data_IF_795412347984
#
_entry.id   IF_795412347984
#
_cell.length_a   1.000
_cell.length_b   1.000
_cell.length_c   1.000
_cell.angle_alpha   90.00
_cell.angle_beta   90.00
_cell.angle_gamma   90.00
#
_symmetry.space_group_name_H-M   'P 1'
#
loop_
_entity.id
_entity.type
_entity.pdbx_description
1 polymer ?
#
# COMPACT_ATOMS: atom_id res chain seq x y z
N UNK A 1 -34.62 -35.43 21.84
CA UNK A 1 -35.12 -34.90 20.89
C UNK A 1 -35.27 -33.52 20.48
N UNK A 2 -36.29 -33.25 21.23
CA UNK A 2 -36.35 -31.55 20.97
C UNK A 2 -35.43 -30.24 21.03
N UNK A 3 -34.71 -30.56 22.17
CA UNK A 3 -33.19 -29.86 22.54
C UNK A 3 -32.08 -30.15 21.43
N UNK A 4 -31.97 -31.08 20.45
CA UNK A 4 -30.78 -31.63 19.26
C UNK A 4 -31.60 -30.34 18.21
N UNK A 5 -32.74 -29.94 17.76
CA UNK A 5 -33.27 -29.30 16.58
C UNK A 5 -33.18 -27.75 16.84
N UNK A 6 -32.79 -27.20 18.56
CA UNK A 6 -32.90 -25.54 18.75
C UNK A 6 -31.13 -25.66 18.49
N UNK A 7 -30.67 -26.69 18.72
CA UNK A 7 -28.94 -26.03 18.79
C UNK A 7 -28.29 -25.95 17.37
N UNK A 8 -29.41 -27.11 16.49
CA UNK A 8 -28.63 -26.79 15.17
C UNK A 8 -29.69 -25.06 14.58
N UNK A 9 -30.44 -25.37 14.78
CA UNK A 9 -30.82 -23.63 14.57
C UNK A 9 -30.31 -22.60 14.91
N UNK A 10 -29.80 -22.57 15.60
CA UNK A 10 -28.87 -21.69 17.12
C UNK A 10 -27.42 -21.88 16.19
N UNK A 11 -27.03 -22.81 15.52
CA UNK A 11 -25.45 -22.46 15.21
C UNK A 11 -25.92 -22.40 13.55
N UNK A 12 -27.06 -22.70 12.61
CA UNK A 12 -27.28 -22.04 11.34
C UNK A 12 -28.00 -20.63 11.38
N UNK A 13 -28.75 -20.04 12.20
CA UNK A 13 -28.90 -18.74 12.73
C UNK A 13 -27.68 -17.51 13.09
N UNK A 14 -26.68 -18.14 13.72
CA UNK A 14 -25.29 -17.60 13.78
C UNK A 14 -24.14 -17.47 12.37
N UNK A 15 -24.85 -18.44 11.57
CA UNK A 15 -24.03 -18.31 9.82
C UNK A 15 -24.75 -17.56 9.09
N UNK A 16 -25.55 -16.76 9.48
CA UNK A 16 -26.60 -15.84 8.51
C UNK A 16 -26.15 -14.51 8.57
N UNK A 17 -25.65 -13.86 9.81
CA UNK A 17 -25.14 -12.70 10.05
C UNK A 17 -24.45 -12.20 8.57
N UNK A 18 -24.74 -11.34 7.54
CA UNK A 18 -23.88 -10.45 6.23
C UNK A 18 -22.86 -9.93 6.73
N UNK A 19 -21.93 -10.85 6.83
CA UNK A 19 -20.45 -10.32 7.72
C UNK A 19 -19.93 -9.10 5.90
N UNK A 20 -19.87 -7.75 6.40
CA UNK A 20 -19.68 -7.07 5.32
C UNK A 20 -18.03 -7.39 4.57
N UNK A 21 -17.44 -7.66 3.99
CA UNK A 21 -16.29 -8.20 3.26
C UNK A 21 -15.09 -6.77 4.46
N UNK A 22 -14.74 -7.84 5.37
CA UNK A 22 -13.73 -6.85 6.35
C UNK A 22 -12.75 -7.15 5.41
N UNK A 23 -11.48 -6.50 4.52
CA UNK A 23 -11.07 -6.63 3.91
C UNK A 23 -9.36 -5.99 3.89
N UNK A 24 -8.64 -6.96 3.36
CA UNK A 24 -6.83 -6.74 3.50
C UNK A 24 -6.19 -5.71 2.20
N UNK A 25 -5.36 -5.73 2.02
CA UNK A 25 -4.47 -5.29 1.01
C UNK A 25 -4.26 -6.45 0.02
N UNK A 26 -4.13 -7.81 0.20
CA UNK A 26 -4.57 -8.92 -1.07
C UNK A 26 -5.55 -8.93 -1.43
N UNK A 27 -7.17 -8.77 -0.62
CA UNK A 27 -8.37 -8.27 -1.44
C UNK A 27 -8.31 -7.44 -2.96
N UNK A 28 -8.13 -6.11 -2.46
CA UNK A 28 -7.99 -5.14 -3.71
C UNK A 28 -6.22 -5.49 -4.42
N UNK A 29 -5.70 -5.88 -3.77
CA UNK A 29 -4.50 -6.21 -4.70
C UNK A 29 -5.31 -7.27 -6.14
N UNK A 30 -6.06 -8.19 -5.99
CA UNK A 30 -6.49 -9.11 -6.65
C UNK A 30 -7.44 -8.55 -7.26
N UNK A 31 -8.06 -7.26 -7.23
CA UNK A 31 -9.25 -6.43 -8.05
C UNK A 31 -8.71 -5.30 -8.61
N UNK A 32 -7.33 -6.12 -9.30
CA UNK A 32 -6.46 -4.84 -10.01
C UNK A 32 -6.71 -3.49 -9.18
N UNK A 33 -5.81 -3.58 -7.61
CA UNK A 33 -5.71 -2.08 -7.28
C UNK A 33 -6.96 -1.39 -6.50
N UNK A 34 -7.68 -1.70 -7.22
CA UNK A 34 -8.93 -0.54 -7.29
C UNK A 34 -9.42 -0.22 -5.68
N UNK A 35 -8.48 -0.47 -4.64
CA UNK A 35 -8.72 -0.20 -3.23
C UNK A 35 -9.35 1.28 -2.95
N UNK A 36 -8.46 2.34 -3.42
CA UNK A 36 -8.81 3.60 -3.49
C UNK A 36 -9.89 3.99 -3.55
N UNK A 37 -11.07 3.26 -4.50
CA UNK A 37 -12.08 3.36 -4.48
C UNK A 37 -13.23 3.05 -3.87
N UNK A 38 -12.64 2.23 -2.76
CA UNK A 38 -13.64 1.65 -2.38
C UNK A 38 -13.46 1.93 -0.63
N UNK A 39 -13.99 1.45 0.40
CA UNK A 39 -13.89 1.15 1.70
C UNK A 39 -13.22 0.10 1.91
N UNK A 40 -12.32 0.17 2.27
CA UNK A 40 -11.29 -0.94 2.75
C UNK A 40 -9.84 -0.53 3.49
N UNK A 41 -9.92 -1.47 4.48
CA UNK A 41 -8.49 -1.09 5.65
C UNK A 41 -7.07 -0.80 5.23
N UNK A 42 -6.78 -1.35 3.69
CA UNK A 42 -5.52 -1.01 3.03
C UNK A 42 -5.44 0.38 3.06
N UNK A 43 -6.44 1.14 3.10
CA UNK A 43 -6.57 2.70 3.15
C UNK A 43 -6.17 3.02 4.35
N UNK A 44 -5.84 2.76 5.53
CA UNK A 44 -6.20 3.17 7.13
C UNK A 44 -4.79 4.08 6.47
N UNK A 45 -3.79 4.03 6.20
CA UNK A 45 -2.52 4.94 6.14
C UNK A 45 -3.17 5.85 5.45
N UNK A 46 -3.75 5.90 4.57
CA UNK A 46 -4.22 7.35 3.99
C UNK A 46 -5.03 8.08 4.95
N UNK A 47 -6.61 7.29 5.17
CA UNK A 47 -7.46 8.14 6.01
C UNK A 47 -7.30 7.27 6.95
N UNK A 48 -6.73 7.63 8.22
CA UNK A 48 -6.61 7.23 9.56
C UNK A 48 -7.75 7.23 10.35
N UNK A 49 -9.14 8.35 9.95
CA UNK A 49 -10.22 8.16 10.43
C UNK A 49 -11.09 7.32 10.18
N UNK A 50 -10.71 6.38 8.87
CA UNK A 50 -11.80 5.32 8.65
C UNK A 50 -11.63 4.06 9.45
N UNK A 51 -10.14 3.96 10.44
CA UNK A 51 -10.30 2.67 11.55
C UNK A 51 -11.38 2.52 12.13
N UNK A 52 -12.45 3.63 12.36
CA UNK A 52 -13.36 3.24 13.35
C UNK A 52 -14.57 2.75 12.32
N UNK A 53 -14.61 2.36 10.96
CA UNK A 53 -15.37 1.78 10.47
C UNK A 53 -14.93 -0.46 10.85
N UNK A 54 -13.92 -0.33 11.30
CA UNK A 54 -13.56 -1.76 11.23
C UNK A 54 -13.12 -1.87 12.63
N UNK A 55 -14.53 -2.23 13.57
CA UNK A 55 -13.94 -2.57 14.70
C UNK A 55 -13.86 -4.18 15.52
N UNK A 56 -13.02 -4.48 16.11
CA UNK A 56 -12.76 -5.69 16.20
C UNK A 56 -12.31 -6.64 15.70
N UNK A 57 -11.24 -6.04 15.15
CA UNK A 57 -10.14 -6.61 14.38
C UNK A 57 -9.03 -7.24 14.67
N UNK A 58 -8.52 -8.96 14.18
CA UNK A 58 -7.12 -9.33 13.96
C UNK A 58 -7.14 -9.19 12.12
N UNK A 59 -6.14 -8.92 11.76
CA UNK A 59 -5.16 -8.76 10.31
C UNK A 59 -4.46 -9.24 10.19
N UNK A 60 -3.88 -9.80 9.20
CA UNK A 60 -2.62 -10.01 9.18
C UNK A 60 -2.06 -10.89 7.52
N UNK A 61 -1.06 -10.07 7.04
CA UNK A 61 -0.80 -10.24 5.64
C UNK A 61 0.70 -11.34 5.92
N UNK A 62 0.61 -12.24 4.47
CA UNK A 62 1.40 -12.72 4.33
C UNK A 62 1.94 -12.16 2.90
N UNK A 63 2.93 -12.41 2.51
CA UNK A 63 3.71 -12.24 1.54
C UNK A 63 4.89 -13.22 0.98
N UNK A 64 5.45 -13.15 -0.21
CA UNK A 64 6.64 -14.54 -0.69
C UNK A 64 7.50 -14.47 0.28
N UNK A 65 7.59 -15.90 0.43
CA UNK A 65 8.94 -16.21 1.75
C UNK A 65 10.33 -15.31 0.79
N UNK A 66 10.92 -14.89 1.40
CA UNK A 66 12.61 -14.04 0.82
C UNK A 66 12.61 -12.46 0.25
N UNK A 67 11.23 -12.08 -0.01
CA UNK A 67 10.91 -10.64 0.09
C UNK A 67 10.98 -10.36 1.34
N UNK A 68 11.71 -8.74 1.28
CA UNK A 68 11.80 -8.16 2.35
C UNK A 68 10.18 -7.78 2.62
N UNK A 69 9.27 -7.47 4.08
CA UNK A 69 8.09 -7.21 4.71
C UNK A 69 7.59 -8.63 3.91
N UNK A 70 7.97 -9.57 4.52
CA UNK A 70 6.92 -11.18 4.58
C UNK A 70 6.30 -10.96 4.70
N UNK A 71 5.59 -10.33 6.41
CA UNK A 71 4.19 -10.34 7.14
C UNK A 71 4.31 -8.89 7.36
N UNK A 72 2.53 -8.43 7.78
CA UNK A 72 2.09 -7.62 8.80
C UNK A 72 1.21 -8.35 9.41
N UNK A 73 1.16 -7.23 10.35
CA UNK A 73 0.06 -8.01 11.78
C UNK A 73 -0.45 -6.60 11.50
N UNK A 74 -2.06 -6.65 12.47
CA UNK A 74 -2.60 -5.46 12.95
C UNK A 74 -3.88 -6.06 13.95
N UNK A 75 -4.46 -5.35 14.67
CA UNK A 75 -5.51 -5.94 15.39
C UNK A 75 -6.01 -4.46 15.90
N UNK A 76 -7.21 -4.50 15.92
CA UNK A 76 -8.19 -3.35 16.02
C UNK A 76 -8.98 -3.14 17.61
N UNK A 77 -9.12 -2.54 18.83
CA UNK A 77 -9.45 -2.45 19.92
C UNK A 77 -10.79 -1.50 20.10
N UNK A 78 -11.99 -1.80 20.38
CA UNK A 78 -12.59 -0.26 21.09
C UNK A 78 -12.24 -0.19 22.35
N UNK A 79 -11.83 0.95 22.77
CA UNK A 79 -11.72 1.85 23.53
C UNK A 79 -12.40 2.41 24.37
N UNK A 80 -13.74 1.97 24.66
CA UNK A 80 -14.65 1.93 25.23
C UNK A 80 -15.89 2.63 24.40
N UNK A 81 -17.03 3.34 24.25
CA UNK A 81 -17.78 3.37 23.57
C UNK A 81 -17.98 4.25 22.05
N UNK A 82 -16.65 5.42 22.20
CA UNK A 82 -16.63 6.38 21.23
C UNK A 82 -15.24 6.44 20.97
N UNK A 83 -14.34 5.20 20.86
CA UNK A 83 -12.64 5.25 20.23
C UNK A 83 -12.32 3.67 19.95
N UNK A 84 -11.64 3.85 18.82
CA UNK A 84 -11.05 2.94 18.53
C UNK A 84 -9.65 2.70 18.17
N UNK A 85 -8.97 2.40 19.06
CA UNK A 85 -7.49 1.55 18.99
C UNK A 85 -6.53 0.83 17.91
N UNK A 86 -6.13 0.96 16.81
CA UNK A 86 -5.69 -0.30 16.12
C UNK A 86 -4.08 0.25 16.22
N UNK A 87 -3.59 -0.83 16.43
CA UNK A 87 -1.98 -1.28 16.26
C UNK A 87 -1.46 -2.05 15.30
N UNK A 88 -0.42 -1.67 14.20
CA UNK A 88 0.10 -2.92 13.07
C UNK A 88 1.49 -2.71 13.36
N UNK A 89 2.17 -3.86 13.21
CA UNK A 89 3.13 -4.21 13.29
C UNK A 89 3.69 -4.87 11.77
N UNK A 90 5.19 -4.93 12.08
CA UNK A 90 5.58 -5.51 10.44
C UNK A 90 5.13 -4.42 9.51
N UNK A 91 4.96 -2.83 9.66
CA UNK A 91 4.34 -2.47 8.15
C UNK A 91 5.53 -2.14 7.46
N UNK A 92 5.39 -1.92 5.68
CA UNK A 92 6.50 -1.23 5.27
C UNK A 92 6.23 -0.15 5.26
N UNK A 93 7.89 0.71 5.32
CA UNK A 93 7.15 2.27 4.98
C UNK A 93 8.37 2.39 3.97
N UNK A 94 7.68 2.68 2.48
CA UNK A 94 8.47 3.32 1.31
C UNK A 94 9.30 4.70 1.72
N UNK A 95 10.51 4.87 2.02
CA UNK A 95 11.56 6.30 1.63
C UNK A 95 11.88 6.18 0.53
N UNK A 96 11.63 7.59 -0.02
CA UNK A 96 12.20 8.38 -1.12
C UNK A 96 13.39 7.99 -0.96
N UNK A 97 13.80 7.53 -1.22
CA UNK A 97 15.89 7.60 -1.21
C UNK A 97 16.49 7.95 -2.30
N UNK A 98 17.12 9.29 -2.75
CA UNK A 98 17.97 10.17 -3.50
C UNK A 98 18.54 8.75 -4.50
N UNK A 99 18.62 8.98 -5.59
CA UNK A 99 19.02 8.00 -6.74
C UNK A 99 20.75 7.40 -6.19
N UNK A 100 21.49 8.96 -5.45
CA UNK A 100 22.70 9.15 -4.99
C UNK A 100 22.69 8.19 -3.68
N UNK A 101 22.00 7.62 -2.96
CA UNK A 101 22.19 6.41 -1.74
C UNK A 101 21.50 5.75 -2.52
N UNK A 102 22.07 4.24 -2.14
CA UNK A 102 21.89 3.13 -2.36
C UNK A 102 21.54 2.51 -1.17
N UNK A 103 20.63 2.17 -0.48
CA UNK A 103 20.77 1.69 1.10
C UNK A 103 20.72 -0.11 0.61
N UNK A 104 21.57 -0.61 1.95
CA UNK A 104 21.24 -2.14 1.99
C UNK A 104 20.02 -2.76 2.18
N UNK A 105 19.37 -1.94 3.06
CA UNK A 105 17.61 -2.26 2.66
C UNK A 105 17.19 -1.72 2.30
N UNK A 106 15.67 -2.41 1.78
CA UNK A 106 14.63 -1.76 0.71
C UNK A 106 13.62 -1.50 1.10
N UNK A 107 12.83 -1.77 2.11
CA UNK A 107 11.33 -0.68 3.07
C UNK A 107 11.99 -1.34 4.00
N UNK A 108 11.59 0.18 4.70
CA UNK A 108 11.61 0.22 6.32
C UNK A 108 10.34 -0.96 7.13
N UNK A 109 10.67 -1.62 8.03
CA UNK A 109 9.75 -2.38 8.42
C UNK A 109 9.55 -1.63 9.66
N UNK A 110 8.57 -1.56 10.33
CA UNK A 110 7.97 -0.77 11.50
C UNK A 110 6.58 -0.79 11.76
N UNK A 111 6.32 -0.54 13.16
CA UNK A 111 4.84 -0.10 13.55
C UNK A 111 3.72 1.07 13.29
N UNK A 112 2.78 0.36 13.23
CA UNK A 112 1.91 1.95 12.97
C UNK A 112 0.81 1.98 14.46
N UNK A 113 0.36 3.01 15.54
CA UNK A 113 -0.57 3.12 16.00
C UNK A 113 -1.50 4.16 15.48
N UNK A 114 -3.25 4.07 15.37
CA UNK A 114 -3.93 4.50 15.42
C UNK A 114 -4.80 4.39 16.27
N UNK A 115 -5.67 5.98 16.39
CA UNK A 115 -6.48 6.16 17.26
C UNK A 115 -7.55 6.74 16.46
N UNK A 116 -9.19 6.55 16.62
CA UNK A 116 -9.91 6.89 16.25
C UNK A 116 -11.08 7.09 17.18
N UNK A 117 -11.99 8.09 16.63
CA UNK A 117 -13.20 8.62 17.74
C UNK A 117 -14.30 9.22 16.87
N UNK A 118 -15.63 9.06 17.08
CA UNK A 118 -16.66 9.77 16.58
C UNK A 118 -17.30 10.99 17.38
N UNK A 119 -17.03 12.40 16.73
CA UNK A 119 -17.35 13.42 16.76
C UNK A 119 -18.86 13.89 16.12
N UNK A 120 -20.14 13.72 16.57
CA UNK A 120 -21.00 13.76 15.46
C UNK A 120 -21.38 12.45 14.56
N UNK A 121 -21.61 13.08 13.18
CA UNK A 121 -21.40 12.39 12.22
C UNK A 121 -20.05 11.93 11.46
N UNK A 122 -19.27 12.44 12.12
CA UNK A 122 -18.01 12.25 11.02
C UNK A 122 -16.95 10.96 12.12
N UNK A 123 -16.15 10.66 11.86
CA UNK A 123 -15.07 9.94 12.47
C UNK A 123 -14.02 11.05 12.17
N UNK A 124 -13.02 11.13 13.67
CA UNK A 124 -12.19 11.78 13.29
C UNK A 124 -10.08 10.20 13.68
N UNK A 125 -9.37 10.40 13.13
CA UNK A 125 -8.36 9.96 13.91
C UNK A 125 -6.98 10.27 13.37
N UNK A 126 -5.99 9.88 14.42
CA UNK A 126 -5.01 10.14 14.26
C UNK A 126 -4.06 8.99 14.18
N UNK A 127 -2.89 8.65 13.55
CA UNK A 127 -1.80 7.79 13.48
C UNK A 127 -0.27 8.80 13.70
N UNK A 128 0.40 7.77 14.69
CA UNK A 128 1.81 7.37 14.78
C UNK A 128 2.37 6.30 14.05
N UNK A 129 3.31 6.74 12.98
CA UNK A 129 4.04 5.64 12.25
C UNK A 129 5.55 5.68 13.00
N UNK A 130 5.79 4.08 13.18
CA UNK A 130 7.54 4.27 13.12
C UNK A 130 8.23 3.22 13.01
N UNK A 131 9.30 3.15 12.35
CA UNK A 131 10.12 2.14 11.17
C UNK A 131 11.80 2.58 11.81
N UNK A 132 12.39 1.57 12.02
CA UNK A 132 14.07 1.51 12.49
C UNK A 132 14.29 0.59 11.61
N UNK A 133 15.93 0.37 11.20
CA UNK A 133 16.04 -0.40 10.98
C UNK A 133 17.82 -0.33 10.83
N UNK A 134 18.82 -1.48 11.38
CA UNK A 134 20.19 -1.25 11.48
C UNK A 134 20.80 -2.91 10.81
N UNK A 135 21.95 -2.04 10.29
CA UNK A 135 22.52 -3.02 9.90
C UNK A 135 24.53 -2.77 10.04
N UNK A 136 24.70 -3.60 10.74
CA UNK A 136 26.12 -3.53 11.23
C UNK A 136 27.24 -4.79 9.90
N UNK A 137 28.09 -4.59 9.52
CA UNK A 137 29.01 -5.37 8.62
C UNK A 137 30.08 -5.15 9.40
N UNK A 138 30.67 -6.27 10.44
CA UNK A 138 31.91 -5.93 10.76
C UNK A 138 32.86 -7.68 10.12
N UNK A 139 33.90 -7.06 8.66
CA UNK A 139 34.52 -8.56 8.36
C UNK A 139 36.19 -8.18 8.93
N UNK A 140 36.56 -9.25 9.78
CA UNK A 140 37.92 -8.98 9.62
C UNK A 140 38.88 -9.54 8.92
N UNK A 141 38.57 -10.21 8.08
CA UNK A 141 39.25 -11.38 6.98
C UNK A 141 38.96 -10.94 5.43
N UNK A 142 38.14 -10.16 5.14
CA UNK A 142 37.60 -9.61 3.70
C UNK A 142 38.23 -8.71 3.34
N UNK A 143 38.59 -8.31 2.24
CA UNK A 143 38.55 -7.31 0.96
C UNK A 143 37.36 -6.32 1.25
N UNK A 144 36.65 -6.44 1.76
CA UNK A 144 34.78 -5.58 1.75
C UNK A 144 35.14 -4.56 2.93
N UNK A 145 34.58 -3.41 2.58
CA UNK A 145 34.33 -2.70 3.53
C UNK A 145 33.40 -3.02 4.90
N UNK A 146 34.16 -2.67 5.87
CA UNK A 146 33.14 -2.48 6.79
C UNK A 146 31.99 -1.27 6.94
N UNK A 147 31.08 -1.53 7.18
CA UNK A 147 29.91 -0.54 7.48
C UNK A 147 28.89 -1.10 8.42
N UNK A 148 28.51 0.28 8.77
CA UNK A 148 27.61 0.47 9.71
C UNK A 148 26.64 1.43 8.87
N UNK A 149 25.12 1.03 8.88
CA UNK A 149 23.79 1.61 8.22
C UNK A 149 22.90 1.74 9.05
N UNK A 150 21.89 3.15 9.11
CA UNK A 150 20.88 3.19 10.36
C UNK A 150 19.89 3.67 9.42
N UNK A 151 18.64 3.47 9.38
CA UNK A 151 17.47 3.98 8.68
C UNK A 151 16.12 4.38 9.89
N UNK A 152 15.55 5.36 10.00
CA UNK A 152 14.67 5.74 10.59
C UNK A 152 13.65 6.55 9.85
N UNK A 153 12.34 6.08 10.71
CA UNK A 153 10.86 7.16 9.57
C UNK A 153 10.37 6.81 10.93
N UNK A 154 9.98 8.21 11.13
CA UNK A 154 8.11 8.60 11.92
C UNK A 154 7.39 9.40 10.97
N UNK A 155 6.40 9.08 10.92
CA UNK A 155 5.48 9.67 10.18
C UNK A 155 3.69 10.04 11.33
N UNK A 156 3.84 11.12 11.08
CA UNK A 156 2.37 11.38 11.93
C UNK A 156 1.18 11.66 10.50
N UNK A 157 0.06 11.23 11.00
CA UNK A 157 -1.44 11.42 10.02
C UNK A 157 -2.43 11.20 11.05
N UNK A 158 -3.43 11.97 9.92
CA UNK A 158 -4.60 12.48 10.51
C UNK A 158 -5.68 12.55 9.47
N UNK A 159 -7.15 12.77 10.22
CA UNK A 159 -7.94 12.98 9.03
C UNK A 159 -9.17 13.08 9.69
N UNK A 160 -10.48 13.04 8.87
CA UNK A 160 -12.19 12.93 8.83
C UNK A 160 -12.58 12.12 7.90
N UNK A 161 -13.61 11.49 8.26
CA UNK A 161 -13.90 10.06 7.69
C UNK A 161 -15.91 10.57 8.00
N UNK A 162 -16.38 9.88 6.82
CA UNK A 162 -17.94 10.15 7.07
C UNK A 162 -18.39 9.07 6.23
N UNK A 163 -19.45 9.08 6.03
CA UNK A 163 -20.42 8.05 5.05
C UNK A 163 -20.02 8.37 3.70
N UNK A 164 -19.62 9.47 3.04
CA UNK A 164 -19.83 9.65 1.78
C UNK A 164 -18.65 10.49 1.45
N UNK A 165 -17.64 10.66 2.20
CA UNK A 165 -16.47 11.21 2.29
C UNK A 165 -15.18 10.64 3.19
N UNK A 166 -13.78 10.35 2.62
CA UNK A 166 -12.49 10.45 3.44
C UNK A 166 -11.54 11.68 2.67
N UNK A 167 -11.19 12.14 4.11
CA UNK A 167 -10.09 12.96 3.74
C UNK A 167 -8.70 12.29 5.07
N UNK A 168 -7.16 12.66 4.61
CA UNK A 168 -6.31 12.59 5.46
C UNK A 168 -5.02 13.40 4.73
N UNK A 169 -4.32 13.56 6.02
CA UNK A 169 -2.91 14.39 5.52
C UNK A 169 -2.03 13.40 6.54
N UNK A 170 -0.97 13.46 6.37
CA UNK A 170 0.18 12.65 6.92
C UNK A 170 1.70 14.05 7.00
N UNK A 171 2.55 13.89 7.50
CA UNK A 171 3.92 14.46 7.80
C UNK A 171 4.77 13.36 8.21
N UNK A 172 5.81 13.18 7.27
CA UNK A 172 6.87 12.35 7.62
C UNK A 172 8.10 12.68 7.79
N UNK A 173 9.09 12.24 8.65
CA UNK A 173 10.25 12.60 9.27
C UNK A 173 11.51 11.59 8.80
N UNK A 174 12.22 11.62 7.79
CA UNK A 174 12.87 10.36 7.11
C UNK A 174 14.04 10.46 7.94
N UNK A 175 15.26 9.55 7.90
CA UNK A 175 16.65 9.94 8.65
C UNK A 175 17.11 9.01 8.44
N UNK A 176 18.40 8.48 7.80
CA UNK A 176 19.52 7.45 7.59
C UNK A 176 20.61 8.41 7.57
N UNK A 177 21.62 7.14 7.94
CA UNK A 177 22.82 7.24 8.11
C UNK A 177 23.75 6.15 7.94
N UNK A 178 25.16 6.47 6.94
CA UNK A 178 25.84 5.26 6.77
C UNK A 178 27.03 5.74 7.08
N UNK A 179 28.02 4.76 7.45
CA UNK A 179 29.38 4.89 8.18
C UNK A 179 30.18 4.25 6.96
N UNK A 180 30.84 4.17 6.07
CA UNK A 180 31.55 2.72 5.10
C UNK A 180 32.85 3.32 4.94
N UNK A 181 34.22 2.64 5.16
CA UNK A 181 35.30 2.99 5.55
C UNK A 181 35.46 4.55 6.24
N UNK A 182 35.39 4.82 7.04
CA UNK A 182 35.29 5.65 7.91
C UNK A 182 34.65 7.05 6.95
N UNK A 183 33.93 6.98 6.44
CA UNK A 183 33.19 8.56 5.07
C UNK A 183 31.67 8.11 6.01
N UNK A 184 31.19 8.93 6.41
CA UNK A 184 30.00 9.61 7.10
C UNK A 184 29.08 9.97 5.82
N UNK A 185 27.45 9.48 6.00
CA UNK A 185 27.01 10.03 5.28
C UNK A 185 25.44 10.06 5.78
N UNK A 186 24.89 10.98 5.49
CA UNK A 186 23.73 11.15 6.06
C UNK A 186 22.75 11.89 5.10
N UNK A 187 20.94 11.53 5.36
CA UNK A 187 20.39 11.66 4.68
C UNK A 187 19.09 12.04 5.64
N UNK A 188 18.47 12.73 5.31
CA UNK A 188 17.65 13.44 6.03
C UNK A 188 16.66 14.23 5.30
N UNK A 189 15.28 14.53 5.89
CA UNK A 189 14.62 15.76 5.31
C UNK A 189 13.02 15.60 5.89
N UNK A 190 12.18 15.88 5.36
CA UNK A 190 10.58 16.08 5.90
C UNK A 190 9.84 15.74 4.26
N UNK A 191 8.42 15.43 4.57
CA UNK A 191 7.31 15.43 3.70
C UNK A 191 5.97 15.72 3.97
N UNK A 192 5.23 15.73 3.19
CA UNK A 192 4.11 15.73 3.54
C UNK A 192 3.22 15.56 2.14
N UNK A 193 2.07 14.60 3.02
CA UNK A 193 0.85 14.72 1.77
C UNK A 193 -0.89 14.95 2.52
N UNK A 194 -1.21 15.11 1.08
CA UNK A 194 -2.77 14.98 1.17
C UNK A 194 -3.84 14.23 0.51
N UNK A 195 -4.75 13.73 1.16
CA UNK A 195 -5.69 12.83 0.29
C UNK A 195 -6.67 12.78 0.50
N UNK A 196 -7.77 13.06 -0.72
CA UNK A 196 -9.20 12.93 -0.31
C UNK A 196 -10.04 12.20 -1.34
N UNK A 197 -11.39 11.74 -1.07
CA UNK A 197 -12.20 11.05 -1.78
C UNK A 197 -13.31 11.12 -1.48
N UNK A 198 -14.28 11.57 -2.08
CA UNK A 198 -16.56 11.38 -1.95
C UNK A 198 -16.72 10.43 -2.73
N UNK A 199 -17.79 9.64 -2.06
CA UNK A 199 -18.30 8.54 -2.43
C UNK A 199 -19.97 8.88 -2.70
N UNK A 200 -20.62 9.66 -4.09
CA UNK A 200 -21.19 10.24 -4.76
C UNK A 200 -21.79 9.24 -5.20
N UNK A 201 -23.53 9.02 -5.09
CA UNK A 201 -24.60 8.25 -5.34
C UNK A 201 -25.27 7.12 -4.16
N UNK A 202 -25.87 6.60 -4.65
CA UNK A 202 -26.37 5.52 -3.64
C UNK A 202 -25.88 4.43 -3.39
N UNK A 203 -25.80 4.22 -1.58
CA UNK A 203 -24.41 2.68 -1.74
C UNK A 203 -24.66 1.38 -2.21
N UNK A 204 -26.12 0.99 -2.07
CA UNK A 204 -26.40 -0.06 -3.39
C UNK A 204 -26.71 0.14 -4.39
N UNK A 205 -26.07 0.86 -5.25
CA UNK A 205 -25.94 1.12 -6.53
C UNK A 205 -24.84 1.78 -7.11
N UNK A 206 -24.81 2.34 -8.10
CA UNK A 206 -23.36 3.01 -8.60
C UNK A 206 -23.21 4.33 -7.37
N UNK A 207 -21.99 4.60 -7.08
CA UNK A 207 -21.01 5.53 -6.67
C UNK A 207 -20.48 6.29 -8.05
N UNK A 208 -20.11 7.53 -7.53
CA UNK A 208 -18.65 7.75 -8.50
C UNK A 208 -18.15 8.15 -7.22
N UNK A 209 -16.46 8.02 -7.27
CA UNK A 209 -15.86 8.26 -6.44
C UNK A 209 -14.64 9.01 -6.85
N UNK A 210 -14.84 10.32 -6.88
CA UNK A 210 -13.56 11.39 -7.29
C UNK A 210 -12.25 10.74 -6.20
N UNK A 211 -11.10 10.87 -6.69
CA UNK A 211 -9.72 10.97 -5.68
C UNK A 211 -8.81 11.86 -6.13
N UNK A 212 -8.46 12.93 -5.14
CA UNK A 212 -6.77 13.37 -4.79
C UNK A 212 -6.10 13.17 -4.31
N UNK A 213 -5.07 12.90 -4.63
CA UNK A 213 -3.64 12.57 -3.94
C UNK A 213 -2.55 13.89 -4.58
N UNK A 214 -2.14 14.11 -3.43
CA UNK A 214 -0.50 15.16 -3.35
C UNK A 214 0.23 14.63 -2.06
N UNK A 215 1.21 14.37 -2.72
CA UNK A 215 2.49 14.01 -2.12
C UNK A 215 3.40 15.06 -2.02
N UNK A 216 4.23 15.41 -1.03
CA UNK A 216 5.93 16.32 -1.67
C UNK A 216 6.52 15.39 -0.37
N UNK A 217 7.96 15.48 -1.23
CA UNK A 217 9.29 15.54 -0.37
C UNK A 217 10.30 15.87 -0.18
N UNK A 218 10.85 16.64 0.61
CA UNK A 218 12.41 17.45 0.23
C UNK A 218 13.52 16.93 1.48
N UNK A 219 14.53 16.66 1.23
CA UNK A 219 15.15 15.92 1.40
C UNK A 219 16.78 16.24 0.81
N UNK A 220 17.67 16.46 1.88
CA UNK A 220 19.11 16.35 1.87
C UNK A 220 19.82 15.36 1.89
N UNK A 221 21.38 14.94 1.43
CA UNK A 221 22.19 14.36 1.39
C UNK A 221 23.47 15.00 2.20
N UNK A 222 23.62 14.75 2.89
CA UNK A 222 25.02 15.61 3.44
C UNK A 222 26.17 14.73 3.39
N UNK A 223 27.34 14.22 2.58
CA UNK A 223 28.49 14.04 2.55
C UNK A 223 29.92 15.01 2.74
N UNK A 224 30.75 14.25 2.84
CA UNK A 224 32.01 15.10 3.72
C UNK A 224 32.01 16.66 2.99
N UNK A 225 31.94 16.89 1.73
CA UNK A 225 32.66 18.08 1.34
C UNK A 225 31.03 18.70 0.62
N UNK A 226 29.93 18.02 0.60
CA UNK A 226 28.35 18.31 -0.61
C UNK A 226 27.44 18.21 0.30
N UNK A 227 26.33 18.87 -0.21
CA UNK A 227 24.80 18.62 0.29
C UNK A 227 24.35 18.60 -1.47
N UNK A 228 23.75 17.67 -1.63
CA UNK A 228 22.76 17.23 -2.46
C UNK A 228 21.17 17.13 -2.26
N UNK A 229 20.20 17.91 -2.77
CA UNK A 229 19.40 18.32 -2.29
C UNK A 229 18.42 17.50 -2.84
N UNK A 230 17.19 16.89 -2.90
CA UNK A 230 16.65 15.90 -3.84
C UNK A 230 15.08 16.30 -3.13
N UNK A 231 14.29 17.04 -4.27
CA UNK A 231 13.21 16.92 -4.05
C UNK A 231 11.75 15.83 -4.64
N UNK A 232 10.90 15.61 -4.19
CA UNK A 232 9.65 14.88 -5.08
C UNK A 232 8.33 15.31 -5.02
N UNK A 233 7.83 15.30 -5.69
CA UNK A 233 6.37 15.84 -5.88
C UNK A 233 5.41 14.70 -6.73
N UNK A 234 4.32 14.35 -6.22
CA UNK A 234 3.35 13.38 -6.68
C UNK A 234 2.18 13.52 -6.34
N UNK A 235 1.12 14.03 -7.76
CA UNK A 235 -0.01 14.69 -7.76
C UNK A 235 -0.92 13.39 -8.84
N UNK A 236 -2.08 13.10 -8.42
CA UNK A 236 -2.89 12.04 -9.00
C UNK A 236 -4.30 12.13 -8.93
N UNK A 237 -5.19 12.23 -10.13
CA UNK A 237 -6.45 12.50 -10.08
C UNK A 237 -6.99 11.46 -10.85
N UNK A 238 -8.19 10.39 -9.94
CA UNK A 238 -8.78 9.34 -10.15
C UNK A 238 -9.74 9.69 -10.30
N UNK A 239 -10.80 8.47 -11.17
CA UNK A 239 -12.32 8.60 -10.61
C UNK A 239 -12.71 6.90 -10.88
N UNK A 240 -13.31 7.01 -9.95
CA UNK A 240 -13.46 5.70 -9.84
C UNK A 240 -15.07 5.37 -10.11
N UNK A 241 -15.73 3.92 -10.56
CA UNK A 241 -17.22 4.01 -10.30
C UNK A 241 -17.17 2.54 -9.80
N UNK A 242 -17.93 2.58 -8.12
CA UNK A 242 -18.73 1.45 -7.92
C UNK A 242 -19.68 0.92 -8.18
N UNK A 243 -19.74 -0.22 -8.43
CA UNK A 243 -21.26 -0.74 -8.63
C UNK A 243 -21.35 -1.34 -7.65
N UNK A 244 -22.14 -1.96 -6.94
CA UNK A 244 -22.73 -3.14 -6.36
C UNK A 244 -24.12 -3.80 -7.22
N UNK A 245 -23.54 -4.63 -7.97
CA UNK A 245 -25.13 -5.06 -9.32
C UNK A 245 -25.92 -6.01 -7.97
N UNK A 246 -25.59 -6.36 -7.10
CA UNK A 246 -26.35 -7.12 -5.63
C UNK A 246 -25.48 -7.28 -4.33
N UNK A 247 -25.81 -7.54 -3.50
CA UNK A 247 -24.98 -7.90 -2.26
C UNK A 247 -24.38 -9.09 -2.08
N UNK A 248 -23.91 -9.42 -3.55
CA UNK A 248 -23.01 -11.00 -3.62
C UNK A 248 -21.77 -10.57 -4.49
N UNK A 249 -22.55 -9.25 -5.72
CA UNK A 249 -21.44 -8.97 -6.82
C UNK A 249 -21.00 -7.51 -6.81
N UNK A 250 -19.98 -7.12 -6.86
CA UNK A 250 -18.98 -5.91 -7.14
C UNK A 250 -18.61 -5.88 -8.19
N UNK A 251 -18.86 -5.14 -9.23
CA UNK A 251 -18.01 -4.54 -10.02
C UNK A 251 -17.61 -2.81 -9.88
N UNK A 252 -16.06 -2.36 -9.94
CA UNK A 252 -15.35 -1.21 -9.84
C UNK A 252 -14.62 -0.95 -11.05
N UNK A 253 -15.06 0.11 -11.75
CA UNK A 253 -14.20 0.67 -12.68
C UNK A 253 -13.42 2.25 -12.41
N UNK A 254 -11.92 2.17 -12.36
CA UNK A 254 -11.29 3.03 -12.30
C UNK A 254 -10.61 4.03 -13.47
N UNK A 255 -10.29 5.43 -13.37
CA UNK A 255 -9.39 5.55 -14.31
C UNK A 255 -8.83 6.46 -13.44
N UNK A 256 -7.42 6.77 -13.50
CA UNK A 256 -6.25 7.27 -13.38
C UNK A 256 -6.67 8.23 -14.63
N UNK A 257 -7.58 9.97 -14.68
CA UNK A 257 -7.58 10.88 -15.27
C UNK A 257 -5.63 11.25 -15.62
N UNK A 258 -5.63 11.39 -14.28
CA UNK A 258 -4.01 12.29 -14.06
C UNK A 258 -2.92 12.15 -13.07
N UNK A 259 -1.88 11.48 -13.83
CA UNK A 259 -0.97 10.79 -12.80
C UNK A 259 0.55 11.39 -12.74
N UNK A 260 0.87 12.12 -12.02
CA UNK A 260 2.15 12.83 -11.87
C UNK A 260 3.19 12.61 -10.94
N UNK A 261 4.58 12.49 -11.13
CA UNK A 261 5.68 12.20 -10.28
C UNK A 261 6.63 13.00 -10.65
N UNK A 262 7.21 13.89 -10.00
CA UNK A 262 8.38 14.82 -10.15
C UNK A 262 9.53 14.46 -8.74
N UNK A 263 10.58 13.94 -9.88
CA UNK A 263 12.04 14.02 -8.52
C UNK A 263 12.74 14.94 -9.11
N UNK A 264 13.47 15.39 -8.19
CA UNK A 264 14.65 16.59 -8.85
C UNK A 264 16.04 16.27 -7.99
N UNK A 265 16.89 15.90 -8.34
CA UNK A 265 18.14 15.86 -7.35
C UNK A 265 19.17 16.73 -8.06
N UNK A 266 19.82 17.65 -7.23
CA UNK A 266 20.47 18.76 -7.16
C UNK A 266 21.98 18.20 -6.90
N UNK A 267 23.05 18.27 -7.44
CA UNK A 267 24.30 18.01 -7.28
C UNK A 267 24.91 19.27 -7.73
N UNK A 268 25.35 20.01 -6.67
CA UNK A 268 26.29 21.69 -6.73
C UNK A 268 27.78 21.36 -7.73
N UNK A 269 28.28 19.97 -7.91
CA UNK A 269 29.37 19.65 -8.49
C UNK A 269 29.16 18.78 -9.74
N UNK A 270 28.48 18.67 -9.85
CA UNK A 270 28.43 16.97 -10.69
C UNK A 270 27.39 17.94 -12.01
N UNK A 271 25.71 17.28 -11.53
CA UNK A 271 24.66 17.66 -12.19
C UNK A 271 23.54 17.61 -11.70
N UNK A 272 22.32 18.50 -12.30
CA UNK A 272 21.03 18.13 -12.07
C UNK A 272 20.42 17.42 -12.67
N UNK A 273 19.81 16.25 -11.89
CA UNK A 273 18.86 15.38 -12.24
C UNK A 273 17.35 15.34 -12.02
N UNK A 274 16.51 15.76 -13.19
CA UNK A 274 15.06 15.50 -13.36
C UNK A 274 14.43 14.70 -14.10
N UNK A 275 13.69 13.86 -13.10
CA UNK A 275 12.65 12.27 -13.71
C UNK A 275 11.23 13.10 -13.31
N UNK A 276 10.53 12.85 -14.50
CA UNK A 276 8.83 12.73 -14.31
C UNK A 276 8.80 11.74 -14.53
N UNK A 277 7.43 11.34 -13.87
CA UNK A 277 7.02 10.26 -14.42
C UNK A 277 5.57 10.91 -14.77
N UNK A 278 4.50 10.76 -15.99
CA UNK A 278 3.36 11.07 -16.29
C UNK A 278 2.28 9.81 -16.76
N UNK A 279 1.21 9.99 -16.28
CA UNK A 279 0.50 8.57 -16.27
C UNK A 279 -0.91 9.24 -16.87
N UNK A 280 -1.37 8.96 -18.29
CA UNK A 280 -2.32 9.37 -18.83
C UNK A 280 -3.02 8.65 -19.98
N UNK A 281 -4.20 7.75 -20.12
CA UNK A 281 -5.07 7.72 -18.73
C UNK A 281 -4.12 6.38 -18.21
N UNK A 282 -4.68 5.82 -17.03
CA UNK A 282 -5.03 4.70 -16.65
C UNK A 282 -6.16 3.99 -16.39
N UNK A 283 -6.32 2.76 -16.48
CA UNK A 283 -7.58 2.31 -16.70
C UNK A 283 -7.72 1.07 -15.33
N UNK A 284 -8.23 0.86 -14.62
CA UNK A 284 -8.41 0.04 -13.30
C UNK A 284 -9.88 -0.78 -13.75
N UNK A 285 -10.25 -2.00 -13.69
CA UNK A 285 -10.95 -3.00 -13.45
C UNK A 285 -11.22 -3.96 -12.11
N UNK A 286 -12.46 -3.98 -11.21
CA UNK A 286 -12.09 -4.78 -10.39
C UNK A 286 -13.20 -5.22 -9.94
N UNK A 287 -13.17 -6.84 -9.39
CA UNK A 287 -14.83 -7.21 -9.83
C UNK A 287 -14.70 -8.47 -8.26
N UNK A 288 -15.65 -8.55 -8.35
CA UNK A 288 -15.61 -9.68 -6.66
C UNK A 288 -16.87 -10.18 -6.90
N UNK A 289 -17.30 -11.77 -6.57
CA UNK A 289 -18.40 -12.20 -6.33
C UNK A 289 -18.63 -13.27 -6.06
N UNK A 290 -19.45 -13.57 -5.02
CA UNK A 290 -19.75 -14.97 -4.20
C UNK A 290 -20.29 -15.87 -4.88
N UNK A 291 -19.19 -16.89 -5.16
CA UNK A 291 -19.75 -17.81 -6.16
C UNK A 291 -20.20 -19.09 -4.91
N UNK A 292 -20.27 -18.97 -3.62
CA UNK A 292 -20.79 -19.69 -2.45
C UNK A 292 -20.79 -18.86 -1.31
N UNK A 293 -21.41 -19.29 -0.22
CA UNK A 293 -21.19 -18.21 0.91
C UNK A 293 -19.81 -18.51 1.43
N UNK A 294 -18.96 -19.32 0.92
CA UNK A 294 -18.15 -19.71 1.41
C UNK A 294 -16.82 -18.84 1.18
N UNK A 295 -17.47 -18.70 -0.59
CA UNK A 295 -16.03 -18.69 -1.72
C UNK A 295 -16.52 -17.48 -2.26
N UNK A 296 -15.77 -16.70 -2.22
CA UNK A 296 -15.34 -15.64 -3.11
C UNK A 296 -14.49 -15.74 -4.48
N UNK A 297 -15.14 -15.08 -5.51
CA UNK A 297 -13.90 -15.11 -6.60
C UNK A 297 -13.48 -13.46 -7.39
N UNK A 298 -12.59 -13.32 -7.45
CA UNK A 298 -11.88 -12.00 -7.88
C UNK A 298 -11.39 -11.77 -8.91
N UNK A 299 -11.33 -11.04 -9.65
CA UNK A 299 -10.76 -10.73 -11.00
C UNK A 299 -9.84 -9.20 -11.07
N UNK A 300 -9.13 -8.63 -11.41
CA UNK A 300 -8.63 -7.63 -11.22
C UNK A 300 -7.84 -7.37 -13.09
N UNK A 301 -7.69 -6.23 -13.60
CA UNK A 301 -6.55 -5.99 -14.88
C UNK A 301 -6.62 -4.16 -14.23
N UNK A 302 -5.49 -3.74 -14.66
CA UNK A 302 -4.65 -2.71 -14.71
C UNK A 302 -4.63 -2.17 -16.38
N UNK A 303 -4.59 -1.00 -16.86
CA UNK A 303 -4.32 -1.07 -17.87
C UNK A 303 -3.50 0.45 -17.87
N UNK A 304 -2.09 0.51 -17.71
CA UNK A 304 -1.40 2.29 -17.74
C UNK A 304 -0.24 2.75 -18.94
N UNK A 305 -0.54 3.57 -19.50
CA UNK A 305 -0.36 4.36 -20.27
C UNK A 305 0.78 5.74 -19.48
N UNK A 306 2.51 5.17 -19.25
CA UNK A 306 3.29 6.13 -18.78
C UNK A 306 4.12 6.58 -19.38
N UNK A 307 4.45 7.98 -19.66
CA UNK A 307 5.89 8.51 -20.49
C UNK A 307 6.50 8.79 -18.56
N UNK A 308 8.02 8.44 -18.76
CA UNK A 308 8.99 8.78 -17.95
C UNK A 308 10.14 9.33 -18.61
N UNK A 309 10.08 11.07 -18.39
CA UNK A 309 11.45 11.56 -18.88
C UNK A 309 12.24 12.14 -18.13
N UNK A 310 13.39 11.48 -18.65
CA UNK A 310 14.45 12.20 -17.70
C UNK A 310 15.54 13.16 -18.21
N UNK A 311 15.79 13.84 -17.60
CA UNK A 311 16.42 15.03 -17.52
C UNK A 311 17.92 14.88 -17.02
N UNK A 312 19.06 15.49 -17.45
CA UNK A 312 20.46 15.53 -17.08
C UNK A 312 21.24 16.43 -17.35
N UNK A 313 21.16 17.44 -16.42
CA UNK A 313 21.82 18.69 -16.79
C UNK A 313 23.10 18.83 -16.60
N UNK A 314 23.77 18.81 -17.19
CA UNK A 314 25.50 18.85 -16.55
C UNK A 314 26.13 20.30 -16.90
N UNK A 315 26.48 20.74 -15.63
CA UNK A 315 27.19 22.26 -15.48
C UNK A 315 27.70 22.34 -16.19
N UNK A 316 28.79 21.43 -16.96
CA UNK A 316 30.04 21.94 -17.88
C UNK A 316 29.59 20.86 -19.87
N UNK A 317 29.10 20.54 -19.22
CA UNK A 317 28.33 19.48 -20.74
C UNK A 317 27.30 19.37 -21.29
N UNK A 318 26.26 20.46 -21.33
CA UNK A 318 24.98 20.51 -22.01
C UNK A 318 23.68 19.50 -21.50
N UNK A 319 22.66 19.63 -22.07
CA UNK A 319 21.34 18.84 -21.09
C UNK A 319 21.34 17.36 -22.28
N UNK A 320 21.17 16.21 -21.84
CA UNK A 320 20.67 14.92 -22.08
C UNK A 320 19.03 15.16 -21.62
N UNK A 321 18.36 14.45 -22.45
CA UNK A 321 17.48 13.99 -22.26
C UNK A 321 16.40 12.71 -22.64
N UNK A 322 16.30 11.92 -21.97
CA UNK A 322 15.59 10.59 -22.59
C UNK A 322 14.22 10.71 -22.53
N UNK A 323 13.54 9.83 -23.24
CA UNK A 323 11.98 9.89 -23.52
C UNK A 323 11.49 8.23 -23.59
N UNK A 324 11.13 7.69 -22.74
CA UNK A 324 10.63 6.26 -22.42
C UNK A 324 8.74 6.18 -22.54
N UNK A 325 8.30 5.82 -23.24
CA UNK A 325 6.92 5.23 -22.82
C UNK A 325 6.99 4.20 -22.76
N UNK A 326 6.10 3.63 -21.80
CA UNK A 326 5.44 2.42 -21.72
C UNK A 326 3.99 2.16 -21.95
N UNK A 327 3.78 0.85 -22.19
CA UNK A 327 1.88 0.63 -22.33
C UNK A 327 1.97 -1.00 -21.33
N UNK A 328 1.39 -0.61 -20.09
CA UNK A 328 1.67 -2.21 -19.11
C UNK A 328 -0.01 -2.92 -18.96
N UNK A 329 0.14 -3.81 -19.14
CA UNK A 329 -1.08 -4.48 -18.56
C UNK A 329 -0.79 -5.18 -17.66
N UNK A 330 -1.56 -5.41 -16.39
CA UNK A 330 -1.13 -6.58 -15.25
C UNK A 330 -2.70 -6.70 -15.21
N UNK A 331 -2.83 -8.21 -15.03
CA UNK A 331 -4.56 -8.96 -14.72
C UNK A 331 -4.13 -9.61 -13.18
N UNK A 332 -4.67 -9.57 -12.66
CA UNK A 332 -5.08 -10.69 -10.96
C UNK A 332 -6.07 -11.12 -11.22
N UNK A 333 -5.82 -12.51 -9.91
CA UNK A 333 -6.57 -13.36 -10.09
C UNK A 333 -6.97 -13.47 -8.68
N UNK A 334 -8.47 -13.30 -7.78
CA UNK A 334 -8.18 -13.95 -6.25
C UNK A 334 -9.12 -14.98 -5.57
N UNK A 335 -8.99 -15.44 -4.99
CA UNK A 335 -10.03 -16.66 -4.09
C UNK A 335 -10.00 -15.76 -2.58
N UNK A 336 -11.26 -15.98 -2.00
CA UNK A 336 -11.52 -15.28 -0.72
C UNK A 336 -12.38 -16.92 -0.11
N UNK A 337 -12.39 -17.06 1.07
CA UNK A 337 -12.66 -18.15 1.70
C UNK A 337 -13.26 -17.29 3.20
N UNK A 338 -14.51 -17.58 2.98
CA UNK A 338 -15.00 -16.83 4.31
C UNK A 338 -15.95 -18.07 5.16
N UNK A 339 -15.51 -18.60 6.54
CA UNK A 339 -15.75 -19.47 8.13
C UNK A 339 -15.91 -18.70 8.95
N UNK A 340 -17.79 -18.32 9.13
CA UNK A 340 -17.98 -17.77 9.80
C UNK A 340 -17.36 -16.31 10.09
N UNK A 341 -16.30 -15.47 11.45
CA UNK A 341 -15.94 -14.53 11.22
C UNK A 341 -14.36 -14.64 10.63
N UNK A 342 -13.96 -16.09 10.34
CA UNK A 342 -12.35 -15.92 9.49
C UNK A 342 -12.91 -15.80 7.79
N UNK A 343 -11.73 -15.01 7.72
CA UNK A 343 -11.77 -14.87 6.01
C UNK A 343 -10.43 -15.00 5.71
N UNK A 344 -10.00 -15.38 4.72
CA UNK A 344 -8.89 -15.83 3.87
C UNK A 344 -8.99 -15.27 2.55
N UNK A 345 -8.11 -14.25 2.08
CA UNK A 345 -8.23 -13.80 1.09
C UNK A 345 -6.19 -14.42 0.67
N UNK A 346 -6.70 -14.79 -1.13
CA UNK A 346 -5.44 -15.18 -1.23
C UNK A 346 -5.23 -14.47 -2.74
N UNK A 347 -4.10 -13.79 -3.51
CA UNK A 347 -4.02 -13.36 -4.42
C UNK A 347 -3.29 -14.25 -4.99
N UNK A 348 -3.55 -14.62 -6.49
CA UNK A 348 -3.04 -16.02 -7.10
C UNK A 348 -1.98 -14.97 -7.79
N UNK A 349 -0.43 -15.80 -7.93
CA UNK A 349 0.30 -15.52 -8.72
C UNK A 349 -0.11 -15.43 -10.46
N UNK A 350 -0.55 -14.41 -11.24
CA UNK A 350 -0.42 -14.59 -12.41
C UNK A 350 0.15 -15.31 -13.90
N UNK A 351 1.45 -14.88 -13.38
CA UNK A 351 2.61 -16.10 -13.98
C UNK A 351 2.02 -17.84 -14.06
N UNK A 352 1.82 -18.21 -12.95
CA UNK A 352 0.68 -19.05 -12.79
C UNK A 352 -0.20 -19.50 -13.72
N UNK A 353 -1.16 -18.28 -14.13
CA UNK A 353 -1.79 -18.93 -14.84
C UNK A 353 -2.03 -18.80 -16.47
N UNK A 354 -0.82 -18.33 -16.81
CA UNK A 354 -0.44 -17.91 -18.34
C UNK A 354 1.05 -19.41 -18.30
N UNK A 355 2.04 -19.36 -17.51
CA UNK A 355 3.19 -20.33 -17.90
C UNK A 355 2.67 -21.55 -17.32
N UNK A 356 1.91 -21.37 -16.10
CA UNK A 356 1.26 -22.98 -15.61
C UNK A 356 2.47 -23.25 -14.56
N UNK A 357 1.99 -24.88 -13.87
CA UNK A 357 2.98 -24.91 -12.67
C UNK A 357 4.04 -24.91 -13.48
N UNK A 358 5.04 -25.23 -12.43
CA UNK A 358 6.49 -25.30 -13.10
C UNK A 358 7.17 -26.76 -13.38
N UNK A 359 6.23 -27.80 -13.28
CA UNK A 359 6.56 -28.93 -13.28
C UNK A 359 6.74 -29.54 -14.73
N UNK A 360 5.50 -28.46 -15.25
CA UNK A 360 4.95 -28.21 -16.79
C UNK A 360 5.32 -27.38 -17.96
N UNK A 361 5.83 -25.86 -17.23
CA UNK A 361 6.73 -25.45 -17.68
C UNK A 361 8.04 -25.30 -18.48
N UNK A 362 8.46 -26.07 -17.03
CA UNK A 362 10.21 -26.31 -17.34
C UNK A 362 11.08 -25.25 -17.04
N UNK A 363 10.75 -24.39 -16.97
CA UNK A 363 11.49 -23.14 -15.99
C UNK A 363 12.08 -23.85 -14.57
N UNK A 364 13.31 -23.69 -14.70
CA UNK A 364 14.01 -24.29 -13.84
C UNK A 364 13.87 -23.40 -12.31
N UNK A 365 14.62 -24.44 -11.21
CA UNK A 365 14.37 -24.22 -9.87
C UNK A 365 14.24 -22.96 -9.26
N UNK A 366 15.01 -21.94 -9.94
CA UNK A 366 15.32 -20.49 -9.57
C UNK A 366 13.79 -19.11 -9.76
N UNK A 367 13.34 -19.63 -10.72
CA UNK A 367 12.15 -18.61 -11.08
C UNK A 367 11.15 -19.24 -9.63
N UNK A 368 10.97 -18.15 -8.95
CA UNK A 368 9.93 -18.36 -8.03
C UNK A 368 8.13 -18.17 -8.66
N UNK A 369 8.18 -19.83 -9.16
CA UNK A 369 6.49 -19.65 -9.53
C UNK A 369 5.79 -20.04 -8.63
N UNK A 370 5.93 -19.11 -7.65
CA UNK A 370 4.70 -19.83 -6.44
C UNK A 370 3.18 -19.76 -6.49
N UNK A 371 2.29 -20.50 -6.72
CA UNK A 371 0.95 -20.21 -6.97
C UNK A 371 0.34 -19.16 -6.09
N UNK A 372 0.32 -18.53 -5.20
CA UNK A 372 0.02 -17.64 -4.68
C UNK A 372 1.07 -16.61 -3.83
N UNK A 373 0.63 -15.20 -4.06
CA UNK A 373 1.49 -13.86 -3.69
C UNK A 373 1.68 -13.47 -2.88
N UNK A 374 0.05 -13.48 -2.41
CA UNK A 374 -0.13 -12.52 -1.11
C UNK A 374 -1.53 -13.21 -0.24
N UNK A 375 -1.10 -12.95 0.92
CA UNK A 375 -2.36 -13.96 1.48
C UNK A 375 -2.71 -12.87 2.99
N UNK A 376 -4.04 -12.82 3.07
CA UNK A 376 -4.76 -11.97 3.95
C UNK A 376 -5.42 -13.08 5.02
N UNK A 377 -5.07 -12.97 6.33
CA UNK A 377 -6.13 -13.64 6.91
C UNK A 377 -6.70 -12.69 7.69
N UNK A 378 -8.33 -12.57 8.27
CA UNK A 378 -8.88 -11.67 8.92
C UNK A 378 -9.59 -11.96 10.21
N UNK A 379 -10.17 -11.97 11.14
CA UNK A 379 -10.62 -12.45 12.33
C UNK A 379 -11.59 -11.76 12.81
N UNK A 380 -12.71 -11.73 12.92
CA UNK A 380 -14.06 -10.11 13.57
C UNK A 380 -14.11 -10.68 14.73
N UNK A 381 -14.49 -10.27 16.28
CA UNK A 381 -14.80 -11.07 17.26
C UNK A 381 -15.88 -10.09 18.03
#
# INVERSE_FOLDING_TARGET
MKQIFLLKWLIVGLCCISIPAIPGETRVGSMGSTGIFTYDVSNLRTFPASVYRYPNLVISELRFKNQSNTFSAGVHLPLGDKALGALYLNRQFSLPFPNTISPTFGNLEGADFTLGSMIGENQVGFRIGLATEQIERTDSDSLQLDFDETATYVEFAGGVSSETYDFGAYFGLPYFKRIAAGVEEKWSGSGFGVSGRFFLGAQDGIQYVPVVLINQFSTTVEMANQDIDTDFLEFRMNLGFHYRINPQNLVILGVEMFGFSRSETDDPDSQKITRRITNMPAFFLGGETYAKKWLVLRLGAVQTFSENKQTISNRSNGKSVTLTRTNDIDVTVGVGIHIGNFLMDLDINDNYLFEGPDFISGQGANEVNDFVHRLTITYTF
#
